data_IF_246497050655
#
_entry.id   IF_246497050655
#
_cell.length_a   1.000
_cell.length_b   1.000
_cell.length_c   1.000
_cell.angle_alpha   90.00
_cell.angle_beta   90.00
_cell.angle_gamma   90.00
#
_symmetry.space_group_name_H-M   'P 1'
#
loop_
_entity.id
_entity.type
_entity.pdbx_description
1 polymer ?
#
# COMPACT_ATOMS: atom_id res chain seq x y z
N UNK A 1 -18.45 -53.99 -18.14
CA UNK A 1 -17.93 -53.00 -18.73
C UNK A 1 -17.85 -51.50 -17.52
N UNK A 2 -16.84 -51.37 -17.20
CA UNK A 2 -16.59 -50.64 -15.58
C UNK A 2 -15.78 -49.19 -16.32
N UNK A 3 -17.02 -47.81 -16.90
CA UNK A 3 -16.87 -46.92 -17.30
C UNK A 3 -16.17 -45.94 -16.54
N UNK A 4 -14.50 -46.24 -16.01
CA UNK A 4 -14.14 -44.85 -14.92
C UNK A 4 -14.14 -43.64 -15.44
N UNK A 5 -14.96 -42.72 -15.43
CA UNK A 5 -14.50 -41.50 -15.36
C UNK A 5 -13.33 -40.66 -15.06
N UNK A 6 -12.99 -40.39 -16.33
CA UNK A 6 -11.34 -39.37 -15.76
C UNK A 6 -11.90 -38.19 -14.26
N UNK A 7 -11.15 -37.77 -13.70
CA UNK A 7 -11.17 -36.96 -12.44
C UNK A 7 -10.38 -36.05 -13.21
N UNK A 8 -11.32 -35.19 -14.17
CA UNK A 8 -10.71 -34.12 -14.95
C UNK A 8 -10.29 -32.90 -13.25
N UNK A 9 -8.68 -32.96 -12.92
CA UNK A 9 -8.40 -32.15 -12.09
C UNK A 9 -8.15 -30.40 -12.72
N UNK A 10 -9.16 -29.84 -12.33
CA UNK A 10 -9.41 -27.99 -12.44
C UNK A 10 -8.37 -27.30 -12.08
N UNK A 11 -7.10 -27.53 -12.86
CA UNK A 11 -6.38 -26.73 -12.76
C UNK A 11 -6.78 -25.22 -12.21
N UNK A 12 -6.29 -24.75 -11.07
CA UNK A 12 -6.77 -23.57 -10.58
C UNK A 12 -6.72 -22.27 -11.46
N UNK A 13 -7.57 -21.91 -12.10
CA UNK A 13 -7.01 -20.87 -13.07
C UNK A 13 -7.66 -19.59 -12.31
N UNK A 14 -6.07 -19.16 -12.63
CA UNK A 14 -5.97 -17.70 -11.48
C UNK A 14 -6.66 -16.93 -11.67
N UNK A 15 -7.66 -16.88 -11.33
CA UNK A 15 -9.09 -16.07 -12.18
C UNK A 15 -8.48 -13.88 -12.35
N UNK A 16 -8.97 -13.92 -13.40
CA UNK A 16 -8.72 -12.58 -13.90
C UNK A 16 -9.10 -11.77 -12.65
N UNK A 17 -8.26 -10.15 -12.58
CA UNK A 17 -8.62 -9.66 -11.28
C UNK A 17 -7.81 -9.88 -9.94
N UNK A 18 -7.91 -11.69 -9.37
CA UNK A 18 -7.23 -11.72 -8.02
C UNK A 18 -5.42 -10.64 -8.11
N UNK A 19 -5.40 -10.75 -8.59
CA UNK A 19 -3.64 -10.34 -8.39
C UNK A 19 -3.67 -8.40 -7.94
N UNK A 20 -5.04 -8.06 -8.64
CA UNK A 20 -4.67 -6.81 -8.77
C UNK A 20 -5.22 -5.78 -7.56
N UNK A 21 -6.19 -7.08 -6.72
CA UNK A 21 -6.84 -7.02 -5.83
C UNK A 21 -5.56 -6.99 -4.71
N UNK A 22 -4.84 -7.96 -5.05
CA UNK A 22 -3.77 -8.46 -3.99
C UNK A 22 -2.72 -7.11 -3.45
N UNK A 23 -2.52 -6.66 -5.25
CA UNK A 23 -1.68 -5.93 -5.17
C UNK A 23 -2.11 -3.94 -4.25
N UNK A 24 -3.35 -3.49 -4.86
CA UNK A 24 -3.87 -3.08 -3.96
C UNK A 24 -4.02 -3.27 -2.29
N UNK A 25 -4.37 -4.13 -1.77
CA UNK A 25 -4.14 -4.51 -0.42
C UNK A 25 -2.89 -4.39 0.00
N UNK A 26 -1.52 -5.34 -0.88
CA UNK A 26 -0.19 -5.35 -0.32
C UNK A 26 0.03 -4.00 -0.23
N UNK A 27 0.06 -2.89 -1.01
CA UNK A 27 0.53 -1.88 -1.49
C UNK A 27 -0.30 -0.22 -0.17
N UNK A 28 -1.33 -0.30 -0.11
CA UNK A 28 -1.94 0.07 0.82
C UNK A 28 -1.82 -0.26 1.95
N UNK A 29 -1.91 -1.74 2.53
CA UNK A 29 -0.87 -2.33 3.94
C UNK A 29 0.78 -2.07 4.39
N UNK A 30 1.06 -1.96 3.29
CA UNK A 30 2.32 -1.39 3.38
C UNK A 30 3.22 0.04 3.84
N UNK A 31 2.15 0.62 2.94
CA UNK A 31 2.10 2.37 2.94
C UNK A 31 1.25 2.64 4.30
N UNK A 32 0.36 2.19 4.87
CA UNK A 32 0.03 2.40 6.17
C UNK A 32 1.00 2.05 7.68
N UNK A 33 1.32 1.11 6.85
CA UNK A 33 2.08 0.17 8.47
C UNK A 33 3.83 1.40 8.29
N UNK A 34 4.41 1.88 7.10
CA UNK A 34 5.49 2.87 7.01
C UNK A 34 4.94 3.84 7.40
N UNK A 35 3.73 4.52 7.46
CA UNK A 35 3.66 5.65 7.64
C UNK A 35 3.27 5.68 9.48
N UNK A 36 2.66 4.35 10.06
CA UNK A 36 2.76 4.22 11.29
C UNK A 36 3.74 3.64 12.05
N UNK A 37 4.56 2.93 11.45
CA UNK A 37 6.08 2.74 12.00
C UNK A 37 6.76 4.56 12.45
N UNK A 38 6.69 5.15 10.66
CA UNK A 38 7.22 6.60 11.14
C UNK A 38 6.84 7.34 12.64
N UNK A 39 5.83 7.19 12.45
CA UNK A 39 5.07 8.32 13.35
C UNK A 39 4.74 7.53 15.03
N UNK A 40 5.02 6.25 15.17
CA UNK A 40 5.43 5.49 16.41
C UNK A 40 6.78 6.08 16.64
N UNK A 41 7.92 5.81 15.48
CA UNK A 41 8.94 6.33 15.85
C UNK A 41 9.39 7.42 16.63
N UNK A 42 8.69 8.71 15.87
CA UNK A 42 8.41 10.07 16.14
C UNK A 42 7.91 10.15 17.69
N UNK A 43 6.81 9.37 18.13
CA UNK A 43 6.20 9.06 19.16
C UNK A 43 7.49 8.77 20.20
N UNK A 44 8.18 8.05 19.89
CA UNK A 44 9.05 7.18 20.66
C UNK A 44 9.94 8.62 21.18
N UNK A 45 10.30 8.91 20.39
CA UNK A 45 11.75 9.81 20.69
C UNK A 45 11.00 10.96 21.29
N UNK A 46 9.84 11.64 20.98
CA UNK A 46 8.96 12.97 21.91
C UNK A 46 7.83 12.57 22.97
N UNK A 47 7.62 11.59 22.98
CA UNK A 47 6.85 10.51 24.25
C UNK A 47 5.29 10.78 24.33
N UNK A 48 4.71 11.36 23.12
CA UNK A 48 3.49 11.88 22.73
C UNK A 48 3.40 11.73 21.15
N UNK A 49 2.23 11.38 20.67
CA UNK A 49 1.84 11.34 18.99
C UNK A 49 1.28 12.60 18.66
N UNK A 50 2.89 13.00 17.48
CA UNK A 50 2.80 14.06 16.94
C UNK A 50 2.87 14.12 15.23
N UNK A 51 2.88 14.86 14.58
CA UNK A 51 3.30 15.36 13.34
C UNK A 51 4.78 15.71 13.23
N UNK A 52 5.76 14.22 12.86
CA UNK A 52 7.22 15.05 13.02
C UNK A 52 7.61 15.96 11.95
N UNK A 53 8.54 16.85 11.86
CA UNK A 53 8.69 17.81 11.00
C UNK A 53 10.45 17.91 11.11
N UNK A 54 10.98 18.30 9.78
CA UNK A 54 12.61 18.54 10.03
C UNK A 54 12.88 19.99 10.87
N UNK A 55 13.77 19.23 11.15
CA UNK A 55 14.84 20.15 12.30
C UNK A 55 13.63 20.33 13.28
N UNK A 56 12.80 20.00 13.81
CA UNK A 56 11.95 20.11 14.84
C UNK A 56 12.68 19.51 16.71
N UNK A 57 12.19 20.75 17.66
CA UNK A 57 12.94 20.31 18.79
C UNK A 57 12.64 19.19 19.17
N UNK A 58 11.92 17.86 18.87
CA UNK A 58 12.00 16.40 19.40
C UNK A 58 13.00 15.69 18.69
N UNK A 59 12.79 15.78 17.51
CA UNK A 59 13.24 14.42 16.53
C UNK A 59 15.03 15.15 15.67
N UNK A 60 15.17 16.37 15.92
CA UNK A 60 15.64 17.49 14.50
C UNK A 60 17.61 17.11 15.01
N UNK A 61 17.85 16.54 16.64
CA UNK A 61 19.05 16.48 16.67
C UNK A 61 18.94 14.33 16.80
N UNK A 62 17.68 13.78 17.35
CA UNK A 62 17.64 12.30 17.36
C UNK A 62 18.42 11.68 16.14
N UNK A 63 19.44 10.41 16.49
CA UNK A 63 19.38 9.74 15.40
C UNK A 63 18.28 8.96 15.54
N UNK A 64 17.33 9.36 14.23
CA UNK A 64 16.06 8.67 14.16
C UNK A 64 16.35 6.99 13.68
N UNK A 65 17.21 6.69 13.33
CA UNK A 65 17.32 4.92 12.91
C UNK A 65 18.66 4.96 13.28
N UNK A 66 19.09 4.11 14.31
CA UNK A 66 20.82 4.11 14.40
C UNK A 66 21.21 2.55 14.18
N UNK A 67 22.25 2.34 13.76
CA UNK A 67 23.02 1.73 13.20
C UNK A 67 22.71 0.72 12.57
N UNK A 68 22.64 -0.82 12.60
CA UNK A 68 21.55 -1.62 11.63
C UNK A 68 20.10 -1.28 11.35
N UNK A 69 19.68 -0.21 11.96
CA UNK A 69 18.22 0.53 12.03
C UNK A 69 17.79 1.25 9.96
N UNK A 70 18.98 1.60 9.77
CA UNK A 70 18.96 2.49 8.70
C UNK A 70 18.14 1.46 7.46
N UNK A 71 17.84 0.25 6.96
CA UNK A 71 17.55 -0.28 6.46
C UNK A 71 15.79 -0.65 6.41
N UNK A 72 15.49 0.03 7.35
CA UNK A 72 14.12 0.57 7.85
C UNK A 72 14.03 1.62 7.77
N UNK A 73 14.68 2.76 7.56
CA UNK A 73 14.59 4.12 7.09
C UNK A 73 14.33 4.19 5.84
N UNK A 74 15.53 3.03 5.12
CA UNK A 74 15.30 3.59 3.57
C UNK A 74 13.54 2.36 2.95
N UNK A 75 13.21 1.44 4.07
CA UNK A 75 12.00 0.90 3.21
C UNK A 75 10.72 1.84 3.96
N UNK A 76 11.34 2.70 4.69
CA UNK A 76 10.07 4.04 4.89
C UNK A 76 10.19 4.59 4.21
N UNK A 77 11.64 5.30 3.26
CA UNK A 77 11.05 6.56 2.31
C UNK A 77 10.63 5.77 0.94
N UNK A 78 11.58 4.88 0.65
CA UNK A 78 10.94 4.06 -0.82
C UNK A 78 9.80 3.64 -0.91
N UNK A 79 8.57 3.30 0.68
CA UNK A 79 7.45 3.10 0.34
C UNK A 79 6.64 4.05 0.78
N UNK A 80 6.80 4.76 1.81
CA UNK A 80 6.01 6.48 1.17
C UNK A 80 6.18 7.31 0.02
N UNK A 81 7.33 7.49 -0.51
CA UNK A 81 7.38 7.94 -1.73
C UNK A 81 6.67 6.89 -2.53
N UNK A 82 7.22 5.84 -2.94
CA UNK A 82 6.74 5.38 -4.18
C UNK A 82 5.47 4.22 -4.34
N UNK A 83 4.93 4.03 -3.01
CA UNK A 83 3.72 2.98 -3.12
C UNK A 83 2.47 4.33 -3.42
N UNK A 84 2.22 5.73 -3.11
CA UNK A 84 1.63 6.13 -4.14
C UNK A 84 1.73 6.10 -5.76
N UNK A 85 2.34 5.94 -6.03
CA UNK A 85 2.67 6.25 -7.62
C UNK A 85 1.96 4.80 -8.40
N UNK A 86 2.44 3.46 -7.36
CA UNK A 86 2.10 2.05 -7.41
C UNK A 86 0.46 2.04 -7.48
N UNK A 87 -0.05 2.65 -6.62
CA UNK A 87 -1.41 2.51 -5.63
C UNK A 87 -2.44 3.57 -7.70
N UNK A 88 -1.88 4.81 -7.85
CA UNK A 88 -1.98 5.21 -8.67
C UNK A 88 -2.26 4.70 -10.40
N UNK A 89 -1.24 4.12 -10.57
CA UNK A 89 -0.87 3.24 -11.95
C UNK A 89 -1.68 1.43 -11.77
N UNK A 90 -1.32 0.90 -10.65
CA UNK A 90 -3.06 -0.31 -9.92
C UNK A 90 -4.13 0.46 -10.15
N UNK A 91 -4.89 1.70 -9.97
CA UNK A 91 -6.02 2.05 -10.07
C UNK A 91 -6.37 2.27 -11.66
N UNK A 92 -5.70 2.73 -12.00
CA UNK A 92 -5.66 2.92 -13.36
C UNK A 92 -6.18 1.65 -14.02
N UNK A 93 -5.42 0.52 -14.24
CA UNK A 93 -5.51 -0.60 -14.42
C UNK A 93 -6.72 -0.65 -14.04
N UNK A 94 -6.81 -1.40 -12.85
CA UNK A 94 -8.48 -1.67 -12.31
C UNK A 94 -9.58 -0.88 -12.94
N UNK A 95 -9.92 0.60 -13.24
CA UNK A 95 -10.49 0.95 -13.90
C UNK A 95 -10.69 0.17 -15.13
N UNK A 96 -10.07 0.25 -16.18
CA UNK A 96 -10.27 -0.82 -17.35
C UNK A 96 -10.50 -1.61 -17.37
N UNK A 97 -9.92 -2.57 -16.28
CA UNK A 97 -10.17 -3.93 -16.06
C UNK A 97 -12.20 -3.65 -15.57
N UNK A 98 -12.52 -2.92 -14.81
CA UNK A 98 -13.94 -2.74 -14.17
C UNK A 98 -14.85 -2.43 -15.35
N UNK A 99 -14.15 -1.71 -16.44
CA UNK A 99 -14.73 -1.60 -17.57
C UNK A 99 -15.44 -2.85 -18.80
N UNK A 100 -14.35 -4.10 -18.57
CA UNK A 100 -14.91 -5.10 -19.39
C UNK A 100 -16.12 -5.85 -18.95
N UNK A 101 -16.35 -6.54 -20.15
CA UNK A 101 -18.01 -6.94 -19.63
C UNK A 101 -17.64 -8.19 -19.14
N UNK A 102 -16.69 -9.09 -19.29
CA UNK A 102 -16.22 -10.35 -18.60
C UNK A 102 -15.95 -10.00 -17.03
N UNK A 103 -15.80 -9.19 -16.49
CA UNK A 103 -15.35 -8.72 -15.39
C UNK A 103 -17.13 -8.22 -14.53
N UNK A 104 -17.74 -7.86 -15.47
CA UNK A 104 -19.31 -7.31 -14.93
C UNK A 104 -20.29 -8.49 -14.72
N UNK A 105 -19.77 -9.68 -15.29
CA UNK A 105 -20.35 -11.04 -15.01
C UNK A 105 -20.37 -11.67 -13.97
N UNK A 106 -19.07 -11.28 -13.29
CA UNK A 106 -18.55 -11.37 -11.85
C UNK A 106 -19.01 -10.63 -10.67
N UNK A 107 -20.20 -10.59 -10.19
CA UNK A 107 -20.38 -9.34 -9.58
C UNK A 107 -19.51 -9.30 -8.13
N UNK A 108 -19.96 -10.54 -7.27
CA UNK A 108 -18.52 -10.51 -5.99
C UNK A 108 -17.16 -9.93 -6.87
N UNK A 109 -16.62 -9.98 -7.84
CA UNK A 109 -15.33 -10.18 -7.94
C UNK A 109 -15.54 -8.61 -8.67
N UNK A 110 -15.90 -8.04 -9.66
CA UNK A 110 -16.31 -6.74 -9.77
C UNK A 110 -16.47 -5.73 -8.40
N UNK A 111 -17.34 -6.24 -7.48
CA UNK A 111 -17.29 -5.40 -6.17
C UNK A 111 -16.32 -5.29 -5.56
N UNK A 112 -15.26 -6.33 -5.05
CA UNK A 112 -13.79 -6.35 -4.38
C UNK A 112 -12.83 -5.57 -5.21
N UNK A 113 -12.70 -5.74 -6.86
CA UNK A 113 -11.62 -4.80 -7.27
C UNK A 113 -12.26 -3.38 -7.34
N UNK A 114 -13.44 -2.88 -7.46
CA UNK A 114 -14.01 -1.46 -7.20
C UNK A 114 -13.27 -1.32 -5.86
N UNK A 115 -13.65 -1.62 -4.63
CA UNK A 115 -12.99 -1.67 -3.55
C UNK A 115 -11.95 -1.46 -3.05
N UNK A 116 -11.41 -2.14 -3.82
CA UNK A 116 -9.54 -2.22 -3.73
C UNK A 116 -9.18 -1.30 -4.42
N UNK A 117 -9.26 -1.02 -5.86
CA UNK A 117 -9.66 0.68 -6.68
C UNK A 117 -9.20 1.85 -5.95
N UNK A 118 -10.88 1.88 -4.99
CA UNK A 118 -11.06 2.83 -4.04
C UNK A 118 -10.18 2.84 -2.75
N UNK A 119 -9.81 1.81 -2.57
CA UNK A 119 -8.71 2.08 -1.24
C UNK A 119 -6.95 2.63 -2.10
N UNK A 120 -6.78 2.25 -3.41
CA UNK A 120 -5.81 2.38 -4.00
C UNK A 120 -6.17 4.46 -4.48
N UNK A 121 -6.95 4.86 -4.77
CA UNK A 121 -7.39 6.19 -4.72
C UNK A 121 -6.97 6.80 -3.61
N UNK A 122 -7.89 6.17 -2.07
CA UNK A 122 -7.54 7.08 -1.02
C UNK A 122 -5.80 6.72 -0.71
N UNK A 123 -5.34 5.89 -0.89
CA UNK A 123 -3.73 6.34 -0.66
C UNK A 123 -2.79 7.12 -1.61
N UNK A 124 -3.45 7.02 -2.66
CA UNK A 124 -2.30 8.22 -3.59
C UNK A 124 -3.07 9.52 -3.29
N UNK A 125 -4.26 10.26 -3.11
CA UNK A 125 -4.94 10.78 -2.76
C UNK A 125 -4.45 11.66 -1.03
N UNK A 126 -4.22 10.54 0.03
CA UNK A 126 -3.50 10.71 1.27
C UNK A 126 -2.37 11.38 1.21
N UNK A 127 -1.22 10.88 0.17
CA UNK A 127 -0.13 11.23 -0.29
C UNK A 127 -0.04 12.22 -0.39
N UNK A 128 -0.92 12.90 -1.46
CA UNK A 128 -0.85 14.39 -1.52
C UNK A 128 -1.40 15.68 -0.40
N UNK A 129 -1.36 15.03 0.82
CA UNK A 129 -1.54 16.55 1.99
C UNK A 129 -0.21 16.37 2.26
N UNK A 130 -0.52 17.51 2.68
CA UNK A 130 0.71 18.43 3.66
C UNK A 130 1.23 17.52 5.08
N UNK A 131 0.10 16.67 5.21
CA UNK A 131 0.88 15.95 6.99
C UNK A 131 1.83 14.67 6.40
N UNK A 132 1.14 14.51 5.10
CA UNK A 132 2.36 12.93 4.41
C UNK A 132 3.64 13.69 3.97
N UNK A 133 3.35 14.60 3.37
CA UNK A 133 4.70 15.65 2.66
C UNK A 133 5.66 15.71 3.82
N UNK A 134 5.10 16.50 4.92
CA UNK A 134 6.22 16.91 6.08
C UNK A 134 6.88 15.40 6.48
N UNK A 135 6.06 14.37 6.86
CA UNK A 135 6.73 13.34 7.46
C UNK A 135 7.60 12.66 6.38
N UNK A 136 7.44 12.82 4.94
CA UNK A 136 8.57 12.23 4.22
C UNK A 136 9.59 13.28 4.08
N UNK A 137 9.67 14.72 4.08
CA UNK A 137 10.84 16.07 3.90
C UNK A 137 11.57 15.25 6.06
N UNK A 138 10.66 14.84 6.96
CA UNK A 138 11.25 14.81 8.12
C UNK A 138 12.24 12.95 7.77
N UNK A 139 11.58 12.46 7.22
CA UNK A 139 12.40 10.84 6.57
C UNK A 139 13.48 11.39 6.12
N UNK A 140 13.76 12.06 5.55
CA UNK A 140 14.77 12.37 4.21
C UNK A 140 16.26 13.31 5.21
N UNK A 141 15.90 13.57 6.17
CA UNK A 141 16.01 14.57 7.11
C UNK A 141 17.65 13.68 7.66
#
# INVERSE_FOLDING_TARGET
>A
MTTTAPLAMASPRRAPGSVLTRLHLVVAGAYAACLAIALGRAASLSGFLYLPHQGDEYTGSADIWPGAAYLVWWVLILTIGLAPVFAFVAAIVSVVRLATPRMRAEPARWRTLLATTVLSVLVFAAALTPPVATILVWLLD
#
